data_IF_271702162981
#
_entry.id   IF_271702162981
#
_cell.length_a   1.000
_cell.length_b   1.000
_cell.length_c   1.000
_cell.angle_alpha   90.00
_cell.angle_beta   90.00
_cell.angle_gamma   90.00
#
_symmetry.space_group_name_H-M   'P 1'
#
loop_
_entity.id
_entity.type
_entity.pdbx_description
1 polymer ?
#
# COMPACT_ATOMS: atom_id res chain seq x y z
N UNK A 1 -1.84 -16.67 8.94
CA UNK A 1 -2.63 -15.23 8.36
C UNK A 1 -1.88 -14.17 9.61
N UNK A 2 -0.49 -13.41 8.24
CA UNK A 2 -0.09 -12.47 8.80
C UNK A 2 -1.06 -11.23 9.78
N UNK A 3 -0.52 -10.91 10.42
CA UNK A 3 -1.28 -9.14 11.40
C UNK A 3 -1.83 -8.34 10.56
N UNK A 4 -1.56 -8.04 9.27
CA UNK A 4 -2.10 -7.39 8.16
C UNK A 4 -3.34 -7.84 7.72
N UNK A 5 -3.81 -9.19 8.21
CA UNK A 5 -5.22 -9.79 7.43
C UNK A 5 -6.36 -9.73 8.02
N UNK A 6 -6.28 -8.60 9.33
CA UNK A 6 -7.25 -7.87 9.99
C UNK A 6 -7.50 -7.17 9.68
N UNK A 7 -6.33 -5.65 9.37
CA UNK A 7 -6.70 -4.62 8.78
C UNK A 7 -7.45 -4.25 7.71
N UNK A 8 -8.57 -3.41 8.27
CA UNK A 8 -9.49 -3.08 6.95
C UNK A 8 -8.70 -2.18 6.09
N UNK A 9 -8.77 -2.17 4.74
CA UNK A 9 -8.35 -1.22 3.74
C UNK A 9 -9.16 -0.01 3.76
N UNK A 10 -8.53 0.99 4.24
CA UNK A 10 -8.44 2.56 4.12
C UNK A 10 -7.38 3.42 3.98
N UNK A 11 -7.48 4.46 3.46
CA UNK A 11 -5.84 5.30 2.91
C UNK A 11 -5.30 5.55 4.11
N UNK A 12 -5.98 5.75 5.33
CA UNK A 12 -5.42 6.01 6.69
C UNK A 12 -4.72 4.86 7.19
N UNK A 13 -4.97 3.73 6.93
CA UNK A 13 -3.85 2.48 7.35
C UNK A 13 -3.02 2.21 5.76
N UNK A 14 -3.40 2.78 4.97
CA UNK A 14 -2.25 2.18 3.92
C UNK A 14 -1.17 3.70 4.22
N UNK A 15 -1.59 4.76 4.41
CA UNK A 15 -0.31 5.99 5.11
C UNK A 15 0.66 5.21 6.41
N UNK A 16 -0.28 4.76 7.32
CA UNK A 16 0.57 4.25 8.35
C UNK A 16 1.30 2.89 8.25
N UNK A 17 0.85 2.18 7.50
CA UNK A 17 1.76 0.82 7.22
C UNK A 17 2.77 1.40 6.67
N UNK A 18 2.73 2.63 5.04
CA UNK A 18 3.89 2.73 4.46
C UNK A 18 4.74 3.94 5.83
N UNK A 19 4.48 4.69 6.71
CA UNK A 19 5.00 4.81 7.77
C UNK A 19 5.66 4.39 8.72
N UNK A 20 5.61 2.86 8.72
CA UNK A 20 6.17 2.50 9.67
C UNK A 20 6.78 1.92 8.57
N UNK A 21 7.34 1.29 7.22
CA UNK A 21 8.06 0.37 6.08
C UNK A 21 9.48 1.35 6.39
N UNK A 22 8.87 3.11 6.24
CA UNK A 22 10.12 4.20 6.49
C UNK A 22 10.80 4.22 7.48
N UNK A 23 10.10 4.24 8.64
CA UNK A 23 10.70 4.29 9.81
C UNK A 23 11.15 2.73 10.13
N UNK A 24 11.66 2.18 9.22
CA UNK A 24 12.34 0.15 9.78
C UNK A 24 11.44 0.24 10.94
N UNK A 25 9.96 0.17 11.24
CA UNK A 25 9.56 -0.42 12.34
C UNK A 25 9.29 -1.66 12.02
N UNK A 26 9.72 -3.30 12.34
CA UNK A 26 9.69 -4.36 11.93
C UNK A 26 8.58 -5.09 12.08
N UNK A 27 7.34 -4.26 12.41
CA UNK A 27 5.97 -4.82 12.56
C UNK A 27 5.47 -5.99 11.56
N UNK A 28 5.74 -5.72 10.41
CA UNK A 28 5.37 -6.75 9.13
C UNK A 28 6.62 -6.54 7.98
N UNK A 29 6.16 -7.67 7.07
CA UNK A 29 7.30 -7.46 5.95
C UNK A 29 6.65 -7.16 4.78
N UNK A 30 7.64 -6.27 4.06
CA UNK A 30 7.25 -5.95 3.06
C UNK A 30 6.54 -7.15 2.22
N UNK A 31 6.50 -8.41 2.56
CA UNK A 31 5.41 -9.34 1.61
C UNK A 31 4.68 -9.44 1.94
N UNK A 32 4.22 -9.24 3.40
CA UNK A 32 2.56 -9.11 3.70
C UNK A 32 1.78 -7.72 3.56
N UNK A 33 2.56 -6.42 3.13
CA UNK A 33 1.97 -5.44 3.14
C UNK A 33 1.71 -5.87 2.01
N UNK A 34 2.49 -5.97 1.02
CA UNK A 34 2.44 -6.44 -0.40
C UNK A 34 1.03 -7.12 -0.72
N UNK A 35 1.27 -8.26 -0.35
CA UNK A 35 -0.27 -8.84 0.23
C UNK A 35 -1.28 -8.54 0.56
N UNK A 36 -1.30 -7.74 1.69
CA UNK A 36 -2.09 -6.53 2.37
C UNK A 36 -3.09 -5.84 0.92
N UNK A 37 -2.03 -4.92 0.22
CA UNK A 37 -2.35 -4.39 -0.85
C UNK A 37 -3.13 -5.22 -2.28
N UNK A 38 -2.66 -6.03 -2.38
CA UNK A 38 -2.74 -6.65 -3.61
C UNK A 38 -4.28 -7.51 -3.24
N UNK A 39 -4.73 -7.77 -1.77
CA UNK A 39 -5.96 -8.26 -1.63
C UNK A 39 -7.12 -7.37 -1.56
N UNK A 40 -6.90 -6.06 -1.44
CA UNK A 40 -7.55 -4.59 -1.85
C UNK A 40 -7.65 -4.37 -3.07
N UNK A 41 -6.59 -4.55 -4.18
CA UNK A 41 -6.42 -4.85 -5.79
C UNK A 41 -7.88 -5.74 -6.00
N UNK A 42 -7.70 -7.03 -5.53
CA UNK A 42 -7.96 -7.70 -6.28
C UNK A 42 -9.67 -8.49 -6.08
N UNK A 43 -10.18 -7.46 -4.50
CA UNK A 43 -11.49 -7.37 -4.66
C UNK A 43 -11.92 -5.97 -5.09
N UNK A 44 -10.81 -5.04 -5.46
CA UNK A 44 -11.67 -4.25 -6.30
C UNK A 44 -11.66 -4.31 -8.01
N UNK A 45 -10.96 -5.21 -8.48
CA UNK A 45 -11.38 -5.90 -9.47
C UNK A 45 -12.37 -7.16 -10.21
N UNK A 46 -12.96 -7.59 -9.14
CA UNK A 46 -13.59 -8.50 -8.81
C UNK A 46 -15.44 -7.94 -9.15
N UNK A 47 -15.22 -6.52 -9.14
CA UNK A 47 -16.91 -6.15 -9.24
C UNK A 47 -17.69 -5.19 -8.17
N UNK A 48 -16.73 -5.14 -7.00
CA UNK A 48 -17.28 -4.71 -5.92
C UNK A 48 -17.12 -3.23 -5.76
N UNK A 49 -18.45 -2.98 -6.59
CA UNK A 49 -18.61 -1.68 -7.31
C UNK A 49 -18.84 -0.47 -6.00
N UNK A 50 -19.01 -1.19 -4.94
CA UNK A 50 -18.92 0.25 -3.63
C UNK A 50 -17.20 0.36 -3.26
N UNK A 51 -16.91 -0.62 -3.51
CA UNK A 51 -15.19 -0.06 -3.22
C UNK A 51 -14.86 0.72 -4.03
N UNK A 52 -14.87 1.15 -5.10
CA UNK A 52 -14.17 1.72 -6.09
C UNK A 52 -14.33 2.79 -5.84
N UNK A 53 -15.78 3.16 -6.01
CA UNK A 53 -16.54 4.57 -5.36
C UNK A 53 -16.58 4.97 -3.96
N UNK A 54 -15.80 4.46 -3.67
CA UNK A 54 -15.47 5.05 -1.55
C UNK A 54 -14.29 5.47 -1.73
N UNK A 55 -13.19 4.66 -2.78
CA UNK A 55 -11.66 5.19 -2.74
C UNK A 55 -11.24 6.02 -3.31
N UNK A 56 -10.64 7.22 -2.94
CA UNK A 56 -9.90 8.39 -3.91
C UNK A 56 -9.03 7.48 -4.78
N UNK A 57 -8.77 8.53 -6.06
CA UNK A 57 -7.84 8.23 -6.95
C UNK A 57 -5.96 8.11 -6.44
N UNK A 58 -6.12 8.51 -6.10
CA UNK A 58 -4.16 8.21 -5.40
C UNK A 58 -4.16 7.30 -4.57
N UNK A 59 -4.59 6.63 -3.59
CA UNK A 59 -5.39 5.99 -2.73
C UNK A 59 -5.24 4.13 -3.86
N UNK A 60 -6.26 4.66 -5.16
CA UNK A 60 -5.97 3.37 -6.22
C UNK A 60 -5.04 3.36 -6.81
N UNK A 61 -4.04 4.46 -7.20
CA UNK A 61 -3.23 4.58 -7.77
C UNK A 61 -1.72 4.00 -7.27
N UNK A 62 -1.20 4.50 -6.20
CA UNK A 62 -0.70 3.72 -5.31
C UNK A 62 -0.70 2.32 -4.89
N UNK A 63 -1.92 1.65 -4.81
CA UNK A 63 -2.05 0.56 -4.58
C UNK A 63 -1.46 -0.16 -5.98
N UNK A 64 -2.01 0.30 -7.13
CA UNK A 64 -1.63 -0.78 -8.32
C UNK A 64 -0.43 -0.67 -8.98
N UNK A 65 0.61 0.62 -8.47
CA UNK A 65 1.97 0.84 -8.59
C UNK A 65 2.54 -0.26 -7.55
N UNK A 66 2.11 -0.30 -6.39
CA UNK A 66 2.79 -1.39 -5.46
C UNK A 66 2.36 -2.69 -5.98
N UNK A 67 1.59 -2.97 -6.48
CA UNK A 67 0.94 -4.37 -6.96
C UNK A 67 1.95 -4.58 -8.22
N UNK A 68 2.24 -3.61 -9.10
CA UNK A 68 2.96 -3.80 -10.86
C UNK A 68 4.42 -3.75 -9.99
N UNK A 69 4.71 -3.18 -9.26
CA UNK A 69 6.48 -3.19 -8.60
C UNK A 69 6.49 -4.71 -8.39
N UNK A 70 5.72 -5.05 -7.71
CA UNK A 70 5.62 -6.47 -6.59
C UNK A 70 5.63 -7.48 -7.55
N UNK A 71 4.79 -7.48 -8.50
CA UNK A 71 4.88 -8.57 -9.71
C UNK A 71 5.92 -8.72 -10.55
N UNK A 72 7.03 -7.43 -10.63
CA UNK A 72 7.55 -7.46 -11.72
C UNK A 72 9.03 -7.45 -10.77
N UNK A 73 9.16 -7.30 -9.56
CA UNK A 73 10.34 -7.17 -8.86
C UNK A 73 10.60 -8.03 -7.65
N UNK A 74 9.32 -8.41 -7.24
CA UNK A 74 9.30 -9.14 -5.50
C UNK A 74 9.24 -8.05 -4.65
N UNK A 75 8.55 -8.33 -3.30
CA UNK A 75 8.11 -7.35 -2.48
C UNK A 75 9.79 -7.43 -1.57
N UNK A 76 10.44 -8.61 -1.45
CA UNK A 76 12.14 -8.11 -1.21
C UNK A 76 12.65 -7.19 -1.83
N UNK A 77 12.83 -6.47 -3.13
CA UNK A 77 13.32 -5.74 -3.55
C UNK A 77 12.87 -4.04 -3.34
N UNK A 78 11.61 -3.90 -2.76
CA UNK A 78 11.36 -2.87 -2.54
C UNK A 78 12.03 -1.83 -1.63
N UNK A 79 12.19 -0.47 -2.31
CA UNK A 79 13.13 0.58 -2.17
C UNK A 79 12.41 1.24 -1.11
N UNK A 80 13.42 2.15 -0.65
CA UNK A 80 12.75 3.62 0.83
C UNK A 80 12.66 4.43 -0.41
N UNK A 81 13.11 4.66 -1.14
CA UNK A 81 12.63 5.70 -2.28
C UNK A 81 11.39 5.97 -3.05
N UNK A 82 10.74 3.95 -3.13
CA UNK A 82 9.37 3.88 -3.70
C UNK A 82 8.38 4.24 -2.29
N UNK A 83 9.06 3.61 -1.55
CA UNK A 83 8.03 4.08 -0.15
C UNK A 83 7.99 5.96 0.03
N UNK A 84 8.36 6.46 0.09
CA UNK A 84 8.62 7.93 -0.22
C UNK A 84 7.80 8.79 -0.99
N UNK A 85 7.82 7.60 -2.40
CA UNK A 85 6.99 8.38 -3.70
C UNK A 85 5.43 8.23 -3.48
N UNK A 86 5.15 6.74 -2.67
CA UNK A 86 3.92 6.27 -2.60
C UNK A 86 3.17 7.37 -1.52
N UNK A 87 4.15 7.13 -0.68
CA UNK A 87 3.64 8.28 0.51
C UNK A 87 3.44 10.13 -0.27
N UNK A 88 4.33 10.27 -0.95
CA UNK A 88 3.98 11.74 -1.33
C UNK A 88 2.95 11.43 -2.37
N UNK A 89 2.65 10.92 -3.22
CA UNK A 89 1.26 10.52 -3.92
C UNK A 89 0.01 10.82 -2.90
N UNK A 90 0.00 9.78 -1.55
CA UNK A 90 -1.15 10.02 -0.81
C UNK A 90 -1.40 11.10 0.10
N UNK A 91 -0.08 12.09 0.02
CA UNK A 91 0.14 12.99 0.89
C UNK A 91 1.15 14.14 0.51
N UNK A 92 1.08 14.99 -0.69
CA UNK A 92 1.66 16.15 -1.03
C UNK A 92 2.28 16.41 0.03
N UNK A 93 1.94 16.90 1.08
CA UNK A 93 1.92 17.85 2.12
C UNK A 93 3.38 17.33 3.02
N UNK A 94 3.66 16.02 2.99
CA UNK A 94 4.68 15.52 3.94
C UNK A 94 6.15 15.98 3.02
N UNK A 95 6.65 16.98 4.26
CA UNK A 95 8.19 16.56 4.04
C UNK A 95 9.56 15.74 4.48
N UNK A 96 9.91 14.89 3.52
CA UNK A 96 11.24 14.25 3.97
C UNK A 96 12.21 15.18 4.66
N UNK A 97 12.41 15.39 5.93
CA UNK A 97 13.97 15.81 6.40
C UNK A 97 14.90 14.68 6.44
#
# INVERSE_FOLDING_TARGET
>A
MGILSTIPFTRDHLESLLTFLLRKENQFTHLEFANWCHSFWSNWRSDNDDLFNRTDEDTINVVVDIYEVYQNTGAEKFKDSQFKVWMLELNPIITFK
#
